data_IF_701984670532
#
_entry.id   IF_701984670532
#
_cell.length_a   1.000
_cell.length_b   1.000
_cell.length_c   1.000
_cell.angle_alpha   90.00
_cell.angle_beta   90.00
_cell.angle_gamma   90.00
#
_symmetry.space_group_name_H-M   'P 1'
#
loop_
_entity.id
_entity.type
_entity.pdbx_description
1 polymer ?
#
# COMPACT_ATOMS: atom_id res chain seq x y z
N UNK A 1 39.94 4.39 -57.00
CA UNK A 1 41.06 3.75 -56.19
C UNK A 1 41.79 5.50 -55.95
N UNK A 2 41.12 5.93 -54.79
CA UNK A 2 41.91 7.06 -54.11
C UNK A 2 40.97 6.93 -52.32
N UNK A 3 42.03 6.42 -51.36
CA UNK A 3 41.34 6.64 -50.47
C UNK A 3 41.73 7.80 -49.89
N UNK A 4 41.19 8.51 -49.00
CA UNK A 4 41.16 9.39 -48.09
C UNK A 4 40.46 9.16 -46.72
N UNK A 5 41.43 8.29 -45.29
CA UNK A 5 40.54 8.81 -44.31
C UNK A 5 41.37 9.42 -43.66
N UNK A 6 41.09 9.94 -42.33
CA UNK A 6 41.93 10.49 -40.96
C UNK A 6 41.48 11.95 -40.97
N UNK A 7 40.59 12.37 -40.01
CA UNK A 7 40.44 12.34 -38.60
C UNK A 7 39.81 12.94 -38.02
N UNK A 8 39.02 13.11 -36.79
CA UNK A 8 38.85 13.05 -35.75
C UNK A 8 38.44 14.95 -35.13
N UNK A 9 37.38 15.02 -34.52
CA UNK A 9 36.76 16.07 -33.74
C UNK A 9 35.46 15.59 -32.69
N UNK A 10 35.88 14.86 -31.72
CA UNK A 10 35.70 14.98 -30.65
C UNK A 10 33.89 15.42 -29.60
N UNK A 11 33.62 14.30 -29.60
CA UNK A 11 32.32 13.84 -28.37
C UNK A 11 31.96 14.82 -28.03
N UNK A 12 30.58 14.99 -26.82
CA UNK A 12 29.05 14.51 -26.90
C UNK A 12 28.74 15.51 -26.20
N UNK A 13 27.20 15.48 -26.12
CA UNK A 13 26.23 16.54 -25.13
C UNK A 13 24.90 16.19 -25.37
N UNK A 14 24.62 15.40 -24.94
CA UNK A 14 23.63 15.30 -23.98
C UNK A 14 22.47 16.47 -23.76
N UNK A 15 21.10 16.23 -24.53
CA UNK A 15 20.38 16.50 -24.30
C UNK A 15 19.04 15.53 -23.79
N UNK A 16 19.63 13.92 -23.20
CA UNK A 16 18.38 13.15 -23.50
C UNK A 16 18.29 12.48 -22.37
N UNK A 17 17.90 13.45 -21.25
CA UNK A 17 17.95 13.70 -19.50
C UNK A 17 16.86 14.18 -19.06
N UNK A 18 15.57 13.68 -18.98
CA UNK A 18 14.91 13.88 -17.40
C UNK A 18 13.93 14.97 -17.84
N UNK A 19 12.57 14.20 -18.68
CA UNK A 19 11.42 14.77 -18.30
C UNK A 19 11.25 13.47 -17.58
N UNK A 20 11.54 13.25 -16.53
CA UNK A 20 10.98 12.62 -15.59
C UNK A 20 9.99 13.15 -14.28
N UNK A 21 8.43 12.96 -14.85
CA UNK A 21 7.34 14.12 -14.61
C UNK A 21 7.70 14.67 -13.70
N UNK A 22 7.60 15.95 -12.79
CA UNK A 22 7.87 16.48 -12.36
C UNK A 22 6.08 16.51 -12.10
N UNK A 23 5.67 15.31 -10.83
CA UNK A 23 4.78 14.89 -10.31
C UNK A 23 4.56 15.78 -8.79
N UNK A 24 3.26 16.92 -9.07
CA UNK A 24 3.31 18.06 -8.07
C UNK A 24 2.97 16.92 -6.72
N UNK A 25 3.62 17.48 -5.61
CA UNK A 25 3.63 16.38 -4.19
C UNK A 25 2.48 16.53 -4.10
N UNK A 26 1.00 16.91 -4.43
CA UNK A 26 -0.65 17.00 -3.83
C UNK A 26 -0.67 15.68 -4.40
N UNK A 27 0.03 15.28 -5.93
CA UNK A 27 -0.56 14.04 -6.99
C UNK A 27 0.46 13.12 -6.25
N UNK A 28 1.62 13.19 -5.65
CA UNK A 28 2.46 12.21 -5.23
C UNK A 28 2.04 11.71 -4.10
N UNK A 29 1.39 12.15 -2.91
CA UNK A 29 0.41 12.28 -1.58
C UNK A 29 -0.86 11.28 -1.94
N UNK A 30 -1.52 11.65 -3.05
CA UNK A 30 -2.52 11.28 -3.34
C UNK A 30 -2.43 9.59 -4.06
N UNK A 31 -1.72 10.04 -4.84
CA UNK A 31 -1.03 8.10 -5.28
C UNK A 31 -0.51 7.30 -4.13
N UNK A 32 0.17 7.75 -3.23
CA UNK A 32 0.84 6.92 -2.02
C UNK A 32 -0.60 6.94 -1.23
N UNK A 33 -1.94 7.81 -1.00
CA UNK A 33 -2.86 7.10 -0.26
C UNK A 33 -3.61 6.07 -0.98
N UNK A 34 -3.86 6.52 -2.52
CA UNK A 34 -4.64 5.02 -3.28
C UNK A 34 -3.94 4.22 -3.17
N UNK A 35 -3.02 3.72 -3.09
CA UNK A 35 -1.53 2.85 -3.14
C UNK A 35 -2.22 2.13 -2.02
N UNK A 36 -2.43 3.10 -0.74
CA UNK A 36 -2.65 2.50 0.41
C UNK A 36 -4.57 2.21 0.62
N UNK A 37 -5.16 2.61 -0.53
CA UNK A 37 -6.94 2.04 -0.39
C UNK A 37 -6.76 0.73 -1.03
N UNK A 38 -6.04 0.35 -2.13
CA UNK A 38 -5.73 -0.55 -2.91
C UNK A 38 -5.15 -1.73 -1.85
N UNK A 39 -4.21 -1.14 -0.87
CA UNK A 39 -3.85 -2.70 -0.11
C UNK A 39 -4.71 -2.69 0.96
N UNK A 40 -5.40 -2.05 1.11
CA UNK A 40 -6.67 -2.30 2.32
C UNK A 40 -8.07 -2.66 1.94
N UNK A 41 -8.28 -2.86 0.39
CA UNK A 41 -9.18 -3.60 0.10
C UNK A 41 -8.29 -5.22 -0.64
N UNK A 42 -7.26 -5.16 -0.72
CA UNK A 42 -6.60 -6.34 -1.30
C UNK A 42 -6.68 -7.59 -0.10
N UNK A 43 -6.14 -6.48 2.05
CA UNK A 43 -6.27 -7.13 3.37
C UNK A 43 -8.14 -7.25 3.56
N UNK A 44 -9.14 -6.80 3.06
CA UNK A 44 -10.55 -6.87 3.28
C UNK A 44 -11.02 -8.59 2.60
N UNK A 45 -9.96 -8.23 1.51
CA UNK A 45 -10.52 -9.72 0.47
C UNK A 45 -10.10 -10.76 0.91
N UNK A 46 -8.74 -11.08 1.38
CA UNK A 46 -7.62 -11.63 2.37
C UNK A 46 -8.85 -12.26 3.07
N UNK A 47 -9.62 -11.13 3.81
CA UNK A 47 -10.12 -11.62 4.98
C UNK A 47 -11.21 -12.54 5.10
N UNK A 48 -11.92 -11.98 4.19
CA UNK A 48 -13.49 -12.99 3.88
C UNK A 48 -12.97 -14.64 3.03
N UNK A 49 -11.77 -14.32 2.14
CA UNK A 49 -11.43 -15.55 1.76
C UNK A 49 -10.77 -16.34 3.23
N UNK A 50 -10.46 -16.27 3.74
CA UNK A 50 -9.93 -16.50 4.85
C UNK A 50 -10.98 -17.35 6.01
N UNK A 51 -11.57 -16.28 6.27
CA UNK A 51 -13.33 -16.86 7.05
C UNK A 51 -13.96 -17.95 5.87
N UNK A 52 -14.09 -17.61 4.77
CA UNK A 52 -14.82 -18.61 4.10
C UNK A 52 -14.13 -19.53 4.08
N UNK A 53 -13.05 -19.74 3.59
CA UNK A 53 -12.21 -21.19 4.05
C UNK A 53 -12.13 -21.47 5.01
N UNK A 54 -12.40 -21.28 6.34
CA UNK A 54 -12.27 -21.11 7.50
C UNK A 54 -13.77 -21.99 7.44
N UNK A 55 -14.67 -21.59 6.90
CA UNK A 55 -16.23 -22.02 7.42
C UNK A 55 -16.60 -23.10 6.08
N UNK A 56 -15.93 -23.31 5.65
CA UNK A 56 -15.87 -24.47 4.51
C UNK A 56 -14.84 -25.37 4.60
N UNK A 57 -14.37 -25.28 5.91
CA UNK A 57 -12.88 -26.40 6.42
C UNK A 57 -11.99 -26.86 5.84
N UNK A 58 -11.65 -25.73 4.66
CA UNK A 58 -10.42 -25.83 3.73
C UNK A 58 -9.34 -25.55 4.05
N UNK A 59 -9.33 -24.66 5.20
CA UNK A 59 -7.75 -24.37 5.95
C UNK A 59 -8.28 -24.83 7.22
N UNK A 60 -7.00 -25.20 8.27
CA UNK A 60 -6.81 -25.49 9.38
C UNK A 60 -7.00 -24.58 10.17
N UNK A 61 -7.72 -24.45 11.54
CA UNK A 61 -7.73 -23.29 12.21
C UNK A 61 -6.28 -22.82 12.68
N UNK A 62 -5.06 -23.42 12.41
CA UNK A 62 -4.08 -23.06 13.10
C UNK A 62 -3.42 -22.08 11.41
N UNK A 63 -3.55 -22.53 10.33
CA UNK A 63 -3.44 -21.48 9.04
C UNK A 63 -4.00 -20.19 9.14
N UNK A 64 -5.48 -20.57 9.68
CA UNK A 64 -6.44 -19.47 9.44
C UNK A 64 -5.73 -18.38 10.40
N UNK A 65 -5.28 -18.80 11.76
CA UNK A 65 -5.05 -17.59 12.71
C UNK A 65 -3.17 -17.10 11.99
N UNK A 66 -2.55 -17.67 11.33
CA UNK A 66 -1.06 -17.32 10.66
C UNK A 66 -1.68 -16.07 9.65
N UNK A 67 -2.39 -16.67 9.18
CA UNK A 67 -2.94 -15.87 7.58
C UNK A 67 -3.56 -14.43 8.39
N UNK A 68 -4.33 -14.51 9.30
CA UNK A 68 -4.91 -13.66 9.98
C UNK A 68 -3.73 -12.59 10.95
N UNK A 69 -2.71 -13.41 11.11
CA UNK A 69 -1.81 -12.74 12.19
C UNK A 69 -1.08 -11.82 11.06
N UNK A 70 -0.37 -12.41 9.53
CA UNK A 70 0.20 -11.78 8.51
C UNK A 70 -0.76 -10.68 8.26
N UNK A 71 -1.92 -10.52 8.17
CA UNK A 71 -2.88 -9.62 7.64
C UNK A 71 -2.70 -8.37 8.84
N UNK A 72 -2.75 -8.84 9.75
CA UNK A 72 -2.97 -7.72 11.02
C UNK A 72 -1.43 -6.97 10.80
N UNK A 73 -0.33 -7.97 10.65
CA UNK A 73 1.40 -7.12 11.11
C UNK A 73 0.90 -6.02 9.70
N UNK A 74 0.10 -6.79 8.48
CA UNK A 74 0.20 -5.63 7.25
C UNK A 74 -0.69 -4.77 7.68
N UNK A 75 -1.51 -4.83 7.87
CA UNK A 75 -2.54 -3.26 8.23
C UNK A 75 -2.19 -2.34 8.95
N UNK A 76 -0.92 -3.02 10.45
CA UNK A 76 -0.33 -2.03 11.01
C UNK A 76 1.21 -1.34 9.76
N UNK A 77 1.64 -2.16 9.55
CA UNK A 77 2.40 -1.53 8.62
C UNK A 77 2.20 -0.50 7.97
N UNK A 78 0.82 -0.99 7.01
CA UNK A 78 0.13 0.28 6.20
C UNK A 78 -0.89 1.22 6.71
N UNK A 79 -0.41 1.49 7.89
CA UNK A 79 -0.93 2.66 8.94
C UNK A 79 -0.05 3.45 9.57
N UNK A 80 1.43 2.79 9.94
CA UNK A 80 2.61 3.44 10.18
C UNK A 80 3.28 3.70 9.31
N UNK A 81 3.54 3.38 8.23
CA UNK A 81 4.45 3.61 7.00
C UNK A 81 4.13 3.85 5.95
N UNK A 82 2.76 3.88 5.60
CA UNK A 82 1.19 4.15 4.49
C UNK A 82 0.85 5.45 4.78
N UNK A 83 -0.48 5.21 5.66
CA UNK A 83 -0.81 6.63 6.15
C UNK A 83 -0.32 7.31 6.94
N UNK A 84 0.43 7.03 7.99
CA UNK A 84 1.06 8.45 9.16
C UNK A 84 1.99 9.10 8.07
N UNK A 85 2.64 8.53 7.19
CA UNK A 85 4.10 8.78 6.71
C UNK A 85 4.13 9.67 4.99
N UNK A 86 2.24 9.97 5.06
CA UNK A 86 2.42 10.57 3.74
C UNK A 86 2.20 12.19 4.46
N UNK A 87 3.37 12.76 3.69
CA UNK A 87 3.70 14.22 4.32
C UNK A 87 2.71 15.17 2.88
N UNK A 88 1.82 15.83 4.15
CA UNK A 88 0.98 17.18 3.45
C UNK A 88 1.96 18.29 3.07
N UNK A 89 3.06 18.46 3.54
CA UNK A 89 4.06 19.87 3.58
C UNK A 89 4.26 20.13 2.51
N UNK A 90 4.06 21.54 1.88
CA UNK A 90 4.14 22.15 0.92
C UNK A 90 3.06 21.80 -0.07
N UNK A 91 1.38 21.62 0.03
CA UNK A 91 0.28 21.31 -0.66
C UNK A 91 -0.24 22.61 -0.04
N UNK A 92 -1.22 22.83 -0.96
CA UNK A 92 -2.48 24.52 -0.87
C UNK A 92 -2.92 23.74 -0.07
N UNK A 93 -3.43 25.08 0.99
CA UNK A 93 -4.48 24.38 1.67
C UNK A 93 -5.74 23.89 1.18
N UNK A 94 -6.30 24.05 -0.18
CA UNK A 94 -7.20 22.47 -0.01
C UNK A 94 -6.66 21.32 -0.51
N UNK A 95 -5.92 21.42 -1.18
CA UNK A 95 -4.93 19.64 -1.51
C UNK A 95 -4.76 19.24 0.09
N UNK A 96 -4.27 19.75 0.73
CA UNK A 96 -3.64 19.38 2.65
C UNK A 96 -5.24 19.46 3.01
N UNK A 97 -5.89 19.84 3.17
CA UNK A 97 -6.95 19.27 3.79
C UNK A 97 -7.61 17.89 3.30
N UNK A 98 -8.10 17.90 1.84
CA UNK A 98 -8.27 16.32 1.10
C UNK A 98 -7.41 15.81 1.55
N UNK A 99 -5.77 15.73 1.85
CA UNK A 99 -4.64 14.70 1.97
C UNK A 99 -5.60 14.56 3.48
N UNK A 100 -5.48 15.35 4.34
CA UNK A 100 -5.84 14.88 5.70
C UNK A 100 -7.04 14.06 5.88
N UNK A 101 -8.20 14.65 5.09
CA UNK A 101 -9.34 13.71 4.80
C UNK A 101 -9.26 12.26 4.61
N UNK A 102 -8.79 12.15 3.47
CA UNK A 102 -8.20 10.98 2.85
C UNK A 102 -7.07 9.76 3.91
N UNK A 103 -6.52 10.45 4.43
CA UNK A 103 -5.79 9.77 5.55
C UNK A 103 -6.72 9.40 6.74
N UNK A 104 -7.68 10.30 7.14
CA UNK A 104 -8.50 10.17 8.36
C UNK A 104 -9.42 9.04 7.82
N UNK A 105 -9.81 8.91 6.67
CA UNK A 105 -10.84 8.01 6.03
C UNK A 105 -10.07 6.65 6.07
N UNK A 106 -8.85 6.28 5.64
CA UNK A 106 -8.05 5.21 5.45
C UNK A 106 -7.87 4.48 6.80
N UNK A 107 -7.02 5.58 7.83
CA UNK A 107 -6.88 5.04 9.13
C UNK A 107 -8.24 4.09 9.77
N UNK A 108 -9.17 5.34 9.83
CA UNK A 108 -10.57 4.25 10.10
C UNK A 108 -10.84 3.07 9.48
N UNK A 109 -10.47 2.98 8.36
CA UNK A 109 -11.02 1.81 7.22
C UNK A 109 -9.99 0.58 8.09
N UNK A 110 -8.68 0.81 7.98
CA UNK A 110 -7.75 0.36 8.53
C UNK A 110 -8.07 -0.43 9.87
N UNK A 111 -8.32 0.60 11.47
CA UNK A 111 -8.48 0.13 12.52
C UNK A 111 -9.77 -0.90 12.31
N UNK A 112 -10.76 -0.39 11.53
CA UNK A 112 -12.15 -1.42 11.27
C UNK A 112 -12.24 -2.15 10.74
N UNK A 113 -10.66 -2.77 9.96
CA UNK A 113 -10.62 -4.29 9.22
C UNK A 113 -9.73 -4.81 10.40
N UNK A 114 -8.66 -3.94 11.16
CA UNK A 114 -8.24 -4.62 12.92
C UNK A 114 -9.02 -5.43 13.90
N UNK A 115 -10.43 -4.45 13.85
CA UNK A 115 -10.93 -5.06 14.63
C UNK A 115 -11.92 -6.11 14.54
N UNK A 116 -12.00 -6.75 12.92
CA UNK A 116 -13.01 -7.47 12.21
C UNK A 116 -11.86 -8.62 12.39
N UNK A 117 -10.65 -8.77 12.03
CA UNK A 117 -9.33 -9.38 12.31
C UNK A 117 -9.42 -9.86 13.78
N UNK A 118 -9.04 -9.33 15.00
CA UNK A 118 -9.49 -9.80 16.18
C UNK A 118 -10.98 -10.33 16.45
N UNK A 119 -12.34 -10.38 16.19
CA UNK A 119 -13.17 -10.81 15.67
C UNK A 119 -12.90 -11.91 15.48
N UNK A 120 -12.43 -12.26 14.56
CA UNK A 120 -12.46 -13.62 14.39
C UNK A 120 -11.37 -14.83 14.68
N UNK A 121 -10.14 -13.79 15.19
CA UNK A 121 -9.39 -14.53 15.92
C UNK A 121 -10.03 -14.50 17.27
N UNK A 122 -11.03 -13.84 17.80
CA UNK A 122 -11.85 -14.42 19.40
C UNK A 122 -12.71 -15.45 18.45
N UNK A 123 -13.40 -15.87 17.65
CA UNK A 123 -14.29 -16.87 17.35
C UNK A 123 -13.58 -18.00 17.33
N UNK A 124 -12.15 -17.76 16.34
CA UNK A 124 -11.18 -19.14 16.41
C UNK A 124 -10.55 -19.59 17.92
N UNK A 125 -10.41 -18.96 18.95
CA UNK A 125 -9.52 -19.76 20.10
C UNK A 125 -11.24 -19.85 21.11
N UNK A 126 -12.36 -19.50 20.76
CA UNK A 126 -13.44 -19.98 21.49
C UNK A 126 -13.67 -21.43 21.20
N UNK A 127 -13.51 -21.95 19.61
CA UNK A 127 -13.54 -22.84 18.96
C UNK A 127 -12.77 -23.66 19.22
N UNK A 128 -11.82 -23.38 19.83
CA UNK A 128 -10.48 -24.34 20.19
C UNK A 128 -10.32 -24.60 21.95
N UNK A 129 -11.16 -23.97 22.52
CA UNK A 129 -11.48 -23.60 23.70
C UNK A 129 -12.51 -24.95 24.55
N UNK A 130 -12.96 -25.75 23.64
CA UNK A 130 -13.74 -27.15 23.97
C UNK A 130 -13.11 -28.21 23.69
#
# INVERSE_FOLDING_TARGET
>A
VIVMGDGCVKDPGLNDASQAAAQSPAMAAFERLKGCEAQLESARAELRTTEDALQTLQVSPGQAWNDLAQLEARLDQLQCKGIDFVSTEGLSTEDEESARTKRRQLTKAVANLQDQVEAVFDRLKSARGT
#
